data_IF_042348300554
#
_entry.id   IF_042348300554
#
_cell.length_a   1.000
_cell.length_b   1.000
_cell.length_c   1.000
_cell.angle_alpha   90.00
_cell.angle_beta   90.00
_cell.angle_gamma   90.00
#
_symmetry.space_group_name_H-M   'P 1'
#
loop_
_entity.id
_entity.type
_entity.pdbx_description
1 polymer ?
#
# COMPACT_ATOMS: atom_id res chain seq x y z
N UNK A 1 16.14 -7.79 -9.81
CA UNK A 1 16.37 -8.43 -8.64
C UNK A 1 14.89 -9.28 -9.11
N UNK A 2 14.83 -10.50 -8.74
CA UNK A 2 13.41 -11.80 -8.69
C UNK A 2 12.24 -11.14 -7.75
N UNK A 3 11.39 -11.28 -8.10
CA UNK A 3 10.22 -11.46 -6.98
C UNK A 3 9.39 -12.33 -7.32
N UNK A 4 9.09 -12.88 -6.16
CA UNK A 4 8.31 -14.30 -5.90
C UNK A 4 7.22 -13.62 -5.09
N UNK A 5 6.17 -14.09 -5.97
CA UNK A 5 4.43 -13.29 -5.39
C UNK A 5 3.29 -14.58 -5.82
N UNK A 6 2.42 -14.68 -4.43
CA UNK A 6 1.03 -15.51 -4.97
C UNK A 6 0.30 -14.74 -5.35
N UNK A 7 0.31 -13.71 -5.82
CA UNK A 7 -0.38 -12.22 -6.28
C UNK A 7 0.07 -11.45 -7.60
N UNK A 8 0.18 -12.20 -8.74
CA UNK A 8 0.98 -11.73 -9.98
C UNK A 8 0.16 -10.40 -10.19
N UNK A 9 -1.01 -10.22 -10.30
CA UNK A 9 -1.94 -9.15 -9.98
C UNK A 9 -1.35 -8.09 -9.25
N UNK A 10 -0.87 -8.04 -8.62
CA UNK A 10 0.13 -7.15 -7.57
C UNK A 10 1.61 -6.60 -8.44
N UNK A 11 2.15 -7.41 -8.92
CA UNK A 11 3.39 -7.43 -9.57
C UNK A 11 3.83 -5.75 -9.98
N UNK A 12 2.94 -4.74 -10.52
CA UNK A 12 2.99 -3.25 -11.15
C UNK A 12 3.24 -2.80 -9.27
N UNK A 13 1.95 -2.64 -8.30
CA UNK A 13 2.13 -2.21 -7.34
C UNK A 13 3.44 -2.60 -6.35
N UNK A 14 3.97 -3.68 -6.68
CA UNK A 14 5.02 -4.32 -5.80
C UNK A 14 6.49 -3.37 -6.15
N UNK A 15 6.26 -3.69 -7.43
CA UNK A 15 7.55 -2.81 -8.52
C UNK A 15 7.84 -1.24 -7.74
N UNK A 16 6.29 -0.61 -7.61
CA UNK A 16 6.70 0.49 -7.04
C UNK A 16 7.32 0.50 -5.91
N UNK A 17 7.28 -0.10 -4.72
CA UNK A 17 7.37 -0.36 -3.80
C UNK A 17 9.26 -0.61 -3.67
N UNK A 18 9.64 -1.47 -4.45
CA UNK A 18 11.01 -1.84 -4.86
C UNK A 18 11.59 -0.63 -5.14
N UNK A 19 11.23 0.23 -6.28
CA UNK A 19 11.89 1.36 -7.09
C UNK A 19 12.19 2.56 -6.13
N UNK A 20 11.21 2.27 -5.44
CA UNK A 20 11.51 3.30 -4.02
C UNK A 20 12.95 3.42 -3.05
N UNK A 21 13.26 2.04 -3.44
CA UNK A 21 14.57 1.81 -2.44
C UNK A 21 15.83 1.69 -3.53
N UNK A 22 15.39 1.08 -4.92
CA UNK A 22 16.13 0.99 -6.45
C UNK A 22 15.61 1.13 -7.18
N UNK A 23 15.63 2.68 -7.37
CA UNK A 23 14.82 2.78 -8.92
C UNK A 23 15.17 2.52 -10.28
N UNK A 24 16.30 2.18 -10.68
CA UNK A 24 16.51 1.49 -11.88
C UNK A 24 16.60 -0.04 -12.01
N UNK A 25 16.27 -0.77 -10.87
CA UNK A 25 16.24 -2.38 -11.02
C UNK A 25 14.74 -2.77 -12.05
N UNK A 26 16.11 -3.75 -12.68
CA UNK A 26 14.83 -4.62 -13.06
C UNK A 26 14.25 -5.55 -12.48
N UNK A 27 13.15 -5.83 -12.37
CA UNK A 27 12.17 -6.50 -11.92
C UNK A 27 11.67 -7.88 -12.60
N UNK A 28 12.21 -9.06 -12.32
CA UNK A 28 11.75 -10.26 -12.96
C UNK A 28 10.42 -11.18 -12.48
N UNK A 29 9.96 -10.62 -12.30
CA UNK A 29 8.46 -11.89 -11.69
C UNK A 29 8.56 -13.35 -11.66
N UNK A 30 8.80 -14.00 -10.42
CA UNK A 30 9.10 -15.76 -10.62
C UNK A 30 7.87 -16.48 -10.00
N UNK A 31 7.71 -17.75 -10.58
CA UNK A 31 6.54 -18.77 -9.65
C UNK A 31 6.52 -18.39 -8.62
N UNK A 32 5.48 -18.32 -7.78
CA UNK A 32 5.57 -18.46 -6.08
C UNK A 32 6.19 -19.20 -5.59
N UNK A 33 6.17 -20.64 -5.78
CA UNK A 33 6.45 -21.92 -5.55
C UNK A 33 8.21 -22.13 -5.59
N UNK A 34 8.51 -21.82 -6.80
CA UNK A 34 9.89 -21.40 -7.58
C UNK A 34 10.74 -21.69 -6.01
N UNK A 35 12.49 -21.83 -6.57
CA UNK A 35 13.26 -22.22 -5.65
C UNK A 35 13.53 -20.66 -4.89
N UNK A 36 12.64 -20.23 -3.76
CA UNK A 36 13.45 -18.93 -3.29
C UNK A 36 14.79 -19.22 -2.32
N UNK A 37 15.57 -18.35 -2.63
CA UNK A 37 16.95 -18.31 -2.47
C UNK A 37 17.38 -19.00 -1.17
N UNK A 38 17.37 -20.22 -0.33
CA UNK A 38 18.19 -20.44 0.55
C UNK A 38 18.97 -21.29 -0.35
N UNK A 39 19.97 -21.12 -0.64
CA UNK A 39 21.14 -22.30 -1.23
C UNK A 39 22.63 -21.37 -1.20
N UNK A 40 22.94 -21.10 0.66
CA UNK A 40 24.27 -20.83 1.12
C UNK A 40 24.89 -22.12 0.62
N UNK A 41 25.44 -21.52 -1.32
CA UNK A 41 26.53 -21.98 -1.63
C UNK A 41 27.69 -21.02 -1.35
N UNK A 42 28.14 -21.40 -0.10
CA UNK A 42 30.17 -20.35 0.18
C UNK A 42 30.52 -20.22 -0.81
N UNK A 43 30.79 -20.80 -1.82
CA UNK A 43 31.49 -20.85 -3.13
C UNK A 43 31.06 -19.91 -4.21
N UNK A 44 29.67 -19.67 -4.20
CA UNK A 44 28.70 -18.77 -5.51
C UNK A 44 28.42 -17.50 -4.66
N UNK A 45 28.99 -16.58 -5.29
CA UNK A 45 28.99 -14.91 -4.40
C UNK A 45 28.32 -14.46 -5.34
N UNK A 46 27.63 -15.06 -6.15
CA UNK A 46 26.38 -14.53 -7.41
C UNK A 46 24.73 -14.52 -6.72
N UNK A 47 24.58 -15.03 -5.46
CA UNK A 47 23.27 -14.87 -5.14
C UNK A 47 22.08 -13.74 -5.93
N UNK A 48 21.28 -13.36 -6.79
CA UNK A 48 21.16 -12.72 -7.39
C UNK A 48 20.01 -11.83 -6.16
N UNK A 49 19.46 -10.64 -5.44
CA UNK A 49 18.69 -10.19 -4.42
C UNK A 49 17.39 -10.67 -5.08
N UNK A 50 16.90 -11.22 -4.38
CA UNK A 50 15.47 -11.58 -4.35
C UNK A 50 14.02 -11.13 -3.45
N UNK A 51 13.03 -10.60 -3.76
CA UNK A 51 12.42 -10.73 -2.60
C UNK A 51 11.45 -11.54 -2.79
N UNK A 52 10.31 -12.29 -1.62
CA UNK A 52 9.40 -12.73 -1.57
C UNK A 52 8.24 -12.27 -0.87
N UNK A 53 6.98 -11.99 -1.52
CA UNK A 53 6.09 -11.26 -1.08
C UNK A 53 4.37 -12.18 -0.93
N UNK A 54 4.54 -13.09 -0.36
CA UNK A 54 3.26 -13.90 0.31
C UNK A 54 2.38 -13.54 1.36
N UNK A 55 0.96 -13.37 0.34
CA UNK A 55 0.00 -13.16 0.97
C UNK A 55 -1.14 -14.18 1.64
N UNK A 56 -1.76 -14.35 2.61
CA UNK A 56 -2.97 -15.13 3.06
C UNK A 56 -3.80 -14.66 4.12
N UNK A 57 -5.07 -15.54 4.89
CA UNK A 57 -5.83 -14.87 5.47
C UNK A 57 -5.44 -15.69 7.49
N UNK A 58 -5.21 -15.20 7.85
CA UNK A 58 -5.24 -15.94 9.41
C UNK A 58 -6.64 -15.16 10.13
N UNK A 59 -7.96 -16.84 9.93
CA UNK A 59 -9.17 -16.23 10.71
C UNK A 59 -9.77 -15.27 9.68
N UNK A 60 -10.40 -13.69 10.05
CA UNK A 60 -11.10 -12.55 9.28
C UNK A 60 -9.79 -11.60 9.21
N UNK A 61 -8.39 -11.68 9.37
CA UNK A 61 -7.39 -10.80 9.26
C UNK A 61 -6.60 -11.24 7.66
N UNK A 62 -6.33 -10.37 7.00
CA UNK A 62 -5.60 -9.93 5.86
C UNK A 62 -4.02 -9.88 6.54
N UNK A 63 -2.88 -10.94 5.92
CA UNK A 63 -1.83 -10.93 6.36
C UNK A 63 -0.64 -10.92 5.12
N UNK A 64 0.31 -10.29 4.96
CA UNK A 64 1.71 -10.43 4.50
C UNK A 64 2.85 -10.52 4.84
N UNK A 65 3.99 -11.67 4.57
CA UNK A 65 4.72 -11.90 4.91
C UNK A 65 5.72 -11.45 3.27
N UNK A 66 6.83 -10.32 3.65
CA UNK A 66 8.01 -10.37 2.75
C UNK A 66 9.13 -10.71 3.21
N UNK A 67 10.31 -11.42 2.21
CA UNK A 67 11.25 -11.87 2.79
C UNK A 67 12.84 -11.36 1.53
N UNK A 68 13.16 -10.73 1.64
CA UNK A 68 14.40 -10.29 0.75
C UNK A 68 15.84 -10.66 1.87
N UNK A 69 15.99 -11.58 0.54
CA UNK A 69 17.45 -12.36 0.38
C UNK A 69 18.43 -11.08 -0.48
N UNK A 70 19.21 -10.70 0.07
CA UNK A 70 20.30 -9.22 -0.38
C UNK A 70 21.54 -9.85 0.35
N UNK A 71 23.09 -9.90 -0.73
CA UNK A 71 24.24 -10.28 -0.20
C UNK A 71 24.63 -11.36 0.85
N UNK A 72 23.88 -12.24 0.82
CA UNK A 72 23.99 -13.61 1.73
C UNK A 72 23.32 -13.19 2.81
N UNK A 73 22.14 -12.02 3.36
CA UNK A 73 21.87 -11.53 4.30
C UNK A 73 20.10 -11.70 3.94
N UNK A 74 19.27 -11.89 4.74
CA UNK A 74 17.76 -12.57 5.01
C UNK A 74 17.14 -11.47 5.82
N UNK A 75 16.48 -10.62 5.08
CA UNK A 75 15.59 -9.21 5.81
C UNK A 75 14.28 -10.32 5.69
N UNK A 76 13.43 -9.93 7.29
CA UNK A 76 11.74 -10.81 6.62
C UNK A 76 11.13 -9.86 7.88
N UNK A 77 10.09 -9.57 7.13
CA UNK A 77 8.83 -8.82 8.02
C UNK A 77 7.47 -9.25 7.24
N UNK A 78 6.83 -9.42 8.69
CA UNK A 78 5.50 -10.06 8.69
C UNK A 78 4.08 -8.82 8.78
N UNK A 79 3.68 -8.21 8.15
CA UNK A 79 2.33 -7.80 8.54
C UNK A 79 1.06 -8.38 8.62
N UNK A 80 0.41 -7.74 9.71
CA UNK A 80 -1.75 -8.97 9.83
C UNK A 80 -2.26 -7.50 10.05
N UNK A 81 -3.14 -7.51 9.11
CA UNK A 81 -4.08 -6.58 9.21
C UNK A 81 -4.36 -6.41 10.59
N UNK A 82 -4.78 -5.24 11.44
CA UNK A 82 -5.73 -5.60 12.31
C UNK A 82 -6.94 -4.31 12.09
N UNK A 83 -7.23 -3.71 11.49
CA UNK A 83 -7.89 -2.70 10.90
C UNK A 83 -9.43 -3.61 10.18
N UNK A 84 -10.25 -3.54 10.88
CA UNK A 84 -11.55 -3.99 10.61
C UNK A 84 -11.89 -2.45 10.26
N UNK A 85 -12.79 -2.25 8.25
CA UNK A 85 -13.37 -1.57 7.72
C UNK A 85 -12.95 -0.05 8.07
N UNK A 86 -11.80 0.67 7.03
CA UNK A 86 -12.16 1.76 6.23
C UNK A 86 -13.14 1.51 5.46
N UNK A 87 -14.45 2.34 6.01
CA UNK A 87 -15.91 2.44 5.58
C UNK A 87 -15.58 3.31 4.14
N UNK A 88 -15.46 2.80 3.23
CA UNK A 88 -15.32 3.58 1.95
C UNK A 88 -16.83 4.07 1.78
N UNK A 89 -16.91 5.37 1.82
CA UNK A 89 -18.39 6.12 1.09
C UNK A 89 -18.37 5.52 -0.33
N UNK A 90 -19.06 4.93 -0.96
CA UNK A 90 -19.00 5.58 -2.56
C UNK A 90 -20.05 6.78 -2.76
N UNK A 91 -19.28 7.37 -3.95
CA UNK A 91 -19.47 8.61 -4.36
C UNK A 91 -20.65 8.80 -4.21
N UNK A 92 -21.61 9.60 -3.41
CA UNK A 92 -23.41 9.74 -3.26
C UNK A 92 -23.89 9.81 -4.76
N UNK A 93 -24.99 8.64 -5.34
CA UNK A 93 -25.86 8.78 -5.94
C UNK A 93 -26.91 8.55 -5.28
N UNK A 94 -28.00 9.63 -5.22
CA UNK A 94 -29.44 9.13 -4.27
C UNK A 94 -30.47 8.53 -6.00
N UNK A 95 -30.58 7.18 -5.08
CA UNK A 95 -31.95 6.58 -5.26
C UNK A 95 -32.04 5.77 -6.90
N UNK A 96 -33.09 5.00 -6.28
CA UNK A 96 -33.50 3.57 -6.06
C UNK A 96 -33.55 2.58 -7.24
N UNK A 97 -32.87 1.29 -7.12
CA UNK A 97 -33.37 -0.01 -7.81
C UNK A 97 -33.21 -1.35 -6.92
N UNK A 98 -33.65 -1.60 -5.70
CA UNK A 98 -33.42 -3.20 -5.08
C UNK A 98 -33.21 -4.46 -5.93
N UNK A 99 -32.78 -4.61 -7.15
CA UNK A 99 -32.36 -5.24 -7.71
C UNK A 99 -31.78 -6.10 -8.38
N UNK A 100 -30.56 -4.40 -8.15
CA UNK A 100 -29.04 -4.21 -9.14
C UNK A 100 -28.06 -4.37 -8.13
N UNK A 101 -28.93 -5.01 -6.95
CA UNK A 101 -28.10 -4.76 -5.45
C UNK A 101 -26.60 -5.54 -4.86
N UNK A 102 -27.18 -6.83 -5.66
CA UNK A 102 -26.66 -8.11 -4.83
C UNK A 102 -25.06 -8.17 -6.13
N UNK A 103 -25.07 -7.69 -7.33
CA UNK A 103 -24.15 -7.96 -8.40
C UNK A 103 -22.84 -6.96 -7.79
N UNK A 104 -23.55 -5.45 -7.59
CA UNK A 104 -22.51 -4.52 -6.96
C UNK A 104 -21.98 -4.90 -5.88
N UNK A 105 -22.34 -5.41 -4.77
CA UNK A 105 -22.44 -5.53 -3.36
C UNK A 105 -21.21 -6.59 -3.85
N UNK A 106 -21.33 -7.79 -4.05
CA UNK A 106 -20.05 -8.82 -4.39
C UNK A 106 -18.70 -8.00 -5.23
N UNK A 107 -19.33 -7.58 -6.37
CA UNK A 107 -18.16 -6.30 -6.94
C UNK A 107 -17.40 -5.64 -5.99
N UNK A 108 -18.28 -5.04 -5.01
CA UNK A 108 -17.48 -4.26 -4.01
C UNK A 108 -16.87 -4.58 -2.84
N UNK A 109 -17.47 -6.16 -2.48
CA UNK A 109 -16.47 -6.96 -1.52
C UNK A 109 -15.47 -7.53 -2.60
N UNK A 110 -15.34 -7.98 -3.43
CA UNK A 110 -14.05 -7.97 -3.97
C UNK A 110 -13.14 -6.99 -4.07
N UNK A 111 -13.53 -6.24 -4.71
CA UNK A 111 -12.70 -4.81 -4.75
C UNK A 111 -12.48 -4.55 -3.53
N UNK A 112 -12.77 -4.82 -2.21
CA UNK A 112 -12.37 -4.70 -0.78
C UNK A 112 -11.37 -5.36 -0.67
N UNK A 113 -11.45 -6.36 -0.53
CA UNK A 113 -10.61 -7.50 -0.61
C UNK A 113 -9.42 -7.54 -1.15
N UNK A 114 -9.31 -7.12 -1.68
CA UNK A 114 -8.28 -6.81 -3.18
C UNK A 114 -7.48 -5.70 -2.41
N UNK A 115 -7.97 -5.04 -2.11
CA UNK A 115 -7.74 -3.71 -1.52
C UNK A 115 -6.78 -3.96 -0.11
N UNK A 116 -7.09 -4.60 0.45
CA UNK A 116 -6.88 -4.97 2.18
C UNK A 116 -5.54 -6.03 2.00
N UNK A 117 -5.75 -7.02 0.80
CA UNK A 117 -4.35 -7.68 0.51
C UNK A 117 -3.34 -7.11 -0.43
N UNK A 118 -3.81 -5.84 -1.15
CA UNK A 118 -2.63 -4.99 -1.65
C UNK A 118 -1.91 -4.71 -0.87
N UNK A 119 -2.95 -3.74 0.25
CA UNK A 119 -2.28 -3.02 1.53
C UNK A 119 -1.19 -3.52 2.09
N UNK A 120 -1.14 -5.27 2.74
CA UNK A 120 -0.84 -6.01 3.13
C UNK A 120 0.50 -6.37 2.78
N UNK A 121 0.42 -7.04 1.32
CA UNK A 121 1.74 -7.20 0.54
C UNK A 121 2.54 -5.91 0.49
N UNK A 122 2.28 -4.61 0.28
CA UNK A 122 3.15 -3.02 -0.28
C UNK A 122 3.33 -2.63 1.24
N UNK A 123 2.96 -3.19 2.83
CA UNK A 123 3.51 -2.68 3.84
C UNK A 123 4.42 -3.50 3.69
N UNK A 124 4.10 -5.02 4.14
CA UNK A 124 5.28 -5.98 4.45
C UNK A 124 6.38 -5.86 3.24
N UNK A 125 6.27 -5.29 1.98
CA UNK A 125 7.92 -5.46 1.15
C UNK A 125 8.16 -4.42 1.72
N UNK A 126 7.32 -3.02 1.54
CA UNK A 126 8.35 -1.84 2.10
C UNK A 126 8.95 -1.64 3.39
N UNK A 127 8.41 -2.68 4.60
CA UNK A 127 9.08 -2.76 5.84
C UNK A 127 10.37 -3.63 5.37
N UNK A 128 9.97 -4.68 5.08
CA UNK A 128 11.43 -5.70 4.38
C UNK A 128 12.51 -5.01 3.89
N UNK A 129 12.31 -4.08 2.63
CA UNK A 129 13.15 -3.51 1.96
C UNK A 129 14.02 -2.50 2.63
N UNK A 130 12.75 -1.57 3.96
CA UNK A 130 13.25 -0.54 4.65
C UNK A 130 14.77 -0.95 5.78
N UNK A 131 14.63 -2.14 6.10
CA UNK A 131 15.54 -2.83 6.70
C UNK A 131 16.61 -3.31 6.42
N UNK A 132 17.20 -3.33 4.90
CA UNK A 132 18.11 -3.34 3.58
C UNK A 132 18.52 -2.05 3.59
N UNK A 133 18.13 -0.87 3.35
CA UNK A 133 18.09 0.70 2.94
C UNK A 133 17.64 1.19 3.93
N UNK A 134 18.56 1.16 5.23
CA UNK A 134 17.33 2.34 6.41
C UNK A 134 18.02 3.67 6.16
N UNK A 135 18.61 4.34 5.41
CA UNK A 135 19.64 5.43 4.68
C UNK A 135 18.14 6.07 3.68
N UNK A 136 17.36 5.27 3.49
CA UNK A 136 16.59 5.66 1.99
C UNK A 136 15.38 6.84 2.98
N UNK A 137 15.46 8.29 2.19
CA UNK A 137 14.70 9.06 2.00
C UNK A 137 13.22 8.96 2.13
N UNK A 138 12.41 8.25 2.25
CA UNK A 138 11.26 7.51 2.11
C UNK A 138 9.82 8.73 3.06
N UNK A 139 9.85 10.28 2.84
CA UNK A 139 9.07 10.48 3.79
C UNK A 139 7.54 10.14 4.12
N UNK A 140 6.99 9.50 2.70
CA UNK A 140 5.62 9.36 2.86
C UNK A 140 5.83 7.67 3.04
N UNK A 141 6.54 6.94 3.82
CA UNK A 141 6.72 5.64 3.79
C UNK A 141 5.99 5.18 3.20
N UNK A 142 5.06 4.07 3.03
CA UNK A 142 5.01 2.82 2.21
C UNK A 142 3.63 3.32 1.33
N UNK A 143 3.09 4.37 1.31
CA UNK A 143 2.27 5.23 0.37
C UNK A 143 2.77 5.90 -0.82
N UNK A 144 2.75 4.71 -1.60
CA UNK A 144 3.13 4.49 -3.41
C UNK A 144 2.12 4.83 -3.89
N UNK A 145 1.68 5.74 -4.97
CA UNK A 145 0.54 5.50 -5.82
C UNK A 145 -0.90 5.95 -5.40
N UNK A 146 -0.50 6.44 -3.82
CA UNK A 146 -2.17 7.26 -3.29
C UNK A 146 -1.69 8.38 -2.71
N UNK A 147 -2.82 8.75 -3.07
CA UNK A 147 -2.67 10.60 -2.97
C UNK A 147 -2.73 10.89 -1.07
N UNK A 148 -1.77 11.38 -0.22
CA UNK A 148 -1.97 11.14 1.40
C UNK A 148 -3.05 12.01 1.83
N UNK A 149 -3.21 13.40 0.79
CA UNK A 149 -4.10 14.17 1.89
C UNK A 149 -5.86 13.78 1.94
N UNK A 150 -6.14 12.57 0.47
CA UNK A 150 -7.30 11.55 0.43
C UNK A 150 -7.03 10.68 1.24
N UNK A 151 -6.23 9.73 1.39
CA UNK A 151 -6.83 8.61 2.46
C UNK A 151 -6.48 9.27 3.98
N UNK A 152 -5.49 10.42 4.25
CA UNK A 152 -5.88 10.99 5.28
C UNK A 152 -6.90 12.13 5.99
N UNK A 153 -8.09 12.21 5.01
CA UNK A 153 -9.52 12.55 5.23
C UNK A 153 -10.50 11.74 5.09
N UNK A 154 -10.09 10.64 4.35
CA UNK A 154 -11.35 9.21 4.25
C UNK A 154 -11.15 8.61 5.20
N UNK A 155 -9.41 8.57 5.94
CA UNK A 155 -9.79 8.02 7.62
C UNK A 155 -10.09 9.05 8.57
N UNK A 156 -10.27 10.17 8.30
CA UNK A 156 -10.48 11.35 9.41
C UNK A 156 -12.04 11.16 9.26
N UNK A 157 -12.83 10.99 8.12
CA UNK A 157 -14.15 10.63 8.68
C UNK A 157 -14.24 9.59 9.12
N UNK A 158 -13.65 7.96 8.84
CA UNK A 158 -14.30 6.85 9.53
C UNK A 158 -14.08 6.96 10.61
N UNK A 159 -12.72 7.35 11.24
CA UNK A 159 -12.22 7.00 12.40
C UNK A 159 -11.89 8.30 13.72
N UNK A 160 -12.00 9.54 12.95
CA UNK A 160 -11.71 10.90 13.48
C UNK A 160 -10.16 11.01 13.18
N UNK A 161 -9.71 12.55 13.37
CA UNK A 161 -8.76 12.94 12.65
C UNK A 161 -7.57 12.12 13.96
N UNK A 162 -7.78 12.51 15.05
CA UNK A 162 -6.79 12.11 16.14
C UNK A 162 -6.30 10.42 15.56
N UNK A 163 -6.97 9.60 15.55
CA UNK A 163 -6.96 8.19 14.93
C UNK A 163 -6.63 8.51 13.65
N UNK A 164 -7.20 8.76 12.62
CA UNK A 164 -6.04 9.30 11.17
C UNK A 164 -5.04 9.39 11.20
N UNK A 165 -4.54 10.48 12.03
CA UNK A 165 -3.28 10.76 12.07
C UNK A 165 -2.32 9.56 12.99
N UNK A 166 -2.26 9.07 13.81
CA UNK A 166 -1.95 8.14 14.13
C UNK A 166 -1.82 6.65 13.38
N UNK A 167 -2.54 6.67 12.21
CA UNK A 167 -2.61 5.57 11.27
C UNK A 167 -1.96 5.87 10.59
N UNK A 168 -1.91 7.24 9.61
CA UNK A 168 -0.83 7.98 8.50
C UNK A 168 1.08 7.33 9.47
N UNK A 169 0.99 7.59 10.71
CA UNK A 169 1.75 7.60 11.04
C UNK A 169 2.91 6.09 11.51
N UNK A 170 1.69 5.65 11.65
CA UNK A 170 2.19 4.26 12.33
C UNK A 170 2.62 2.80 11.57
N UNK A 171 1.21 2.99 10.35
CA UNK A 171 0.33 2.06 9.66
C UNK A 171 1.64 2.05 8.12
N UNK A 172 1.66 3.48 7.93
CA UNK A 172 1.74 3.80 6.74
C UNK A 172 3.26 4.43 6.48
N UNK A 173 4.05 4.29 7.63
CA UNK A 173 5.05 5.26 8.02
C UNK A 173 5.67 6.22 7.30
N UNK A 174 4.56 7.49 7.37
CA UNK A 174 4.61 8.18 6.92
C UNK A 174 5.30 9.61 8.09
N UNK A 175 6.37 9.98 8.01
CA UNK A 175 7.48 10.96 8.76
C UNK A 175 6.10 12.38 9.19
N UNK A 176 7.01 12.21 10.47
CA UNK A 176 6.27 13.44 11.07
C UNK A 176 6.23 14.78 10.21
N UNK A 177 6.76 15.20 9.42
CA UNK A 177 7.14 16.48 8.66
C UNK A 177 5.83 16.45 7.49
N UNK A 178 5.66 15.31 6.94
CA UNK A 178 4.73 14.64 5.87
C UNK A 178 2.95 14.70 6.81
N UNK A 179 3.28 14.12 7.72
CA UNK A 179 2.37 13.94 8.14
C UNK A 179 1.61 15.38 8.50
N UNK A 180 2.23 16.30 9.09
CA UNK A 180 2.16 17.76 9.33
C UNK A 180 1.80 18.70 8.76
N UNK A 181 2.50 18.63 6.83
CA UNK A 181 2.08 18.65 5.63
C UNK A 181 0.70 18.01 5.43
N UNK A 182 0.69 17.21 5.17
CA UNK A 182 -0.69 16.39 4.53
C UNK A 182 -2.08 17.20 5.24
N UNK A 183 -2.01 17.38 7.12
CA UNK A 183 -3.09 17.90 8.02
C UNK A 183 -3.80 18.99 7.69
N UNK A 184 -2.09 20.14 7.52
CA UNK A 184 -2.69 21.74 6.97
C UNK A 184 -3.12 21.39 5.85
N UNK A 185 -2.82 20.62 4.82
CA UNK A 185 -3.51 20.73 3.24
C UNK A 185 -5.00 20.27 3.89
N UNK A 186 -5.15 19.58 4.54
CA UNK A 186 -6.42 18.64 4.53
C UNK A 186 -7.22 19.83 4.91
N UNK A 187 -6.89 20.44 6.06
CA UNK A 187 -7.74 21.95 6.60
C UNK A 187 -8.06 22.59 5.85
N UNK A 188 -6.99 23.01 5.18
CA UNK A 188 -7.16 24.21 3.75
C UNK A 188 -8.12 23.85 3.32
N UNK A 189 -8.19 22.31 2.64
CA UNK A 189 -9.33 21.96 1.43
C UNK A 189 -10.55 21.73 1.66
N UNK A 190 -10.99 21.61 3.44
CA UNK A 190 -11.98 21.06 4.60
C UNK A 190 -13.04 22.31 3.64
N UNK A 191 -13.15 23.76 3.82
CA UNK A 191 -14.04 24.49 3.77
C UNK A 191 -14.78 24.34 1.96
N UNK A 192 -13.18 24.65 1.10
CA UNK A 192 -13.55 24.66 -0.57
C UNK A 192 -14.66 23.20 -0.79
N UNK A 193 -13.72 22.09 -0.18
CA UNK A 193 -14.50 20.76 -0.55
C UNK A 193 -16.22 20.67 0.26
N UNK A 194 -16.21 21.44 1.24
CA UNK A 194 -17.56 21.37 1.86
C UNK A 194 -18.44 22.65 0.88
N UNK A 195 -17.71 23.55 0.44
CA UNK A 195 -18.61 24.35 -0.46
C UNK A 195 -19.17 23.90 -1.76
N UNK A 196 -18.17 22.86 -2.40
CA UNK A 196 -18.88 22.64 -3.48
C UNK A 196 -20.01 22.16 -3.87
N UNK A 197 -21.05 22.27 -4.97
CA UNK A 197 -21.93 22.32 -5.46
C UNK A 197 -22.32 21.21 -6.52
N UNK A 198 -23.41 21.09 -7.00
CA UNK A 198 -23.79 19.94 -8.27
C UNK A 198 -22.91 20.69 -9.39
N UNK A 199 -23.29 21.42 -9.85
CA UNK A 199 -22.55 22.26 -10.86
C UNK A 199 -21.07 22.37 -10.67
N UNK A 200 -20.06 22.59 -10.03
CA UNK A 200 -18.88 22.84 -9.71
C UNK A 200 -18.08 21.49 -10.04
N UNK A 201 -17.00 22.38 -10.66
CA UNK A 201 -16.02 20.97 -11.48
C UNK A 201 -14.42 21.13 -10.83
N UNK A 202 -14.18 19.40 -10.67
CA UNK A 202 -12.65 19.52 -10.12
C UNK A 202 -11.93 19.16 -11.45
N UNK A 203 -10.96 19.86 -11.61
CA UNK A 203 -9.48 19.92 -12.70
C UNK A 203 -8.46 19.28 -12.13
N UNK A 204 -7.75 18.36 -12.64
CA UNK A 204 -6.91 17.81 -12.11
C UNK A 204 -5.58 18.56 -13.40
N UNK A 205 -4.97 19.05 -12.52
CA UNK A 205 -3.55 19.48 -13.67
C UNK A 205 -2.25 18.82 -13.15
N UNK A 206 -1.70 18.10 -14.19
CA UNK A 206 -0.75 17.52 -14.12
C UNK A 206 0.68 18.28 -14.22
N UNK A 207 1.26 18.57 -13.23
CA UNK A 207 2.78 19.19 -13.52
C UNK A 207 3.65 18.59 -13.55
N UNK A 208 4.50 18.55 -14.65
CA UNK A 208 5.39 17.62 -14.64
C UNK A 208 6.51 18.59 -13.82
N UNK A 209 7.52 17.08 -12.98
CA UNK A 209 8.25 17.31 -12.18
C UNK A 209 9.74 17.52 -12.61
#
# INVERSE_FOLDING_TARGET
>A
MRLYTNREDFYNDLCEVIRLFVPAVMVELCPALGAFAVETDPMNIQSADALRVMIWRDGAYHCATADLVQGGKTHSYTYKNTFSDIQYFTESEQDPAVAYSMMEEQDSEYLREKRYQKRCAKIAAFRTMRMAYPMAPLPWGSLTGIRPTRLLRDLADSYGRPAALNMMRREFDVSEEKLELADRIVEVQRPILASAGQHDVDIYIGIPF
#
